data_IF_044899279598
#
_entry.id   IF_044899279598
#
_cell.length_a   1.000
_cell.length_b   1.000
_cell.length_c   1.000
_cell.angle_alpha   90.00
_cell.angle_beta   90.00
_cell.angle_gamma   90.00
#
_symmetry.space_group_name_H-M   'P 1'
#
loop_
_entity.id
_entity.type
_entity.pdbx_description
1 polymer ?
#
# COMPACT_ATOMS: atom_id res chain seq x y z
N UNK A 1 -19.36 -11.45 3.16
CA UNK A 1 -20.84 -10.70 3.44
C UNK A 1 -21.80 -11.43 2.18
N UNK A 2 -23.33 -11.27 2.72
CA UNK A 2 -24.41 -11.09 1.90
C UNK A 2 -24.76 -9.90 1.52
N UNK A 3 -25.62 -10.13 0.04
CA UNK A 3 -26.09 -8.99 -0.45
C UNK A 3 -27.52 -8.96 -1.11
N UNK A 4 -28.37 -8.82 -1.09
CA UNK A 4 -29.92 -8.96 -1.54
C UNK A 4 -30.19 -8.48 -3.12
N UNK A 5 -30.69 -9.50 -3.83
CA UNK A 5 -31.02 -9.49 -5.54
C UNK A 5 -31.92 -8.33 -5.21
N UNK A 6 -31.64 -7.39 -6.13
CA UNK A 6 -31.68 -5.86 -6.70
C UNK A 6 -33.52 -5.66 -7.41
N UNK A 7 -33.77 -7.08 -8.14
CA UNK A 7 -34.75 -7.62 -8.80
C UNK A 7 -36.10 -8.40 -7.80
N UNK A 8 -35.58 -9.02 -7.04
CA UNK A 8 -36.59 -10.02 -5.96
C UNK A 8 -36.35 -10.14 -4.57
N UNK A 9 -35.45 -9.65 -3.88
CA UNK A 9 -34.78 -9.65 -2.64
C UNK A 9 -35.03 -10.78 -1.70
N UNK A 10 -34.46 -11.42 -2.50
CA UNK A 10 -33.85 -12.79 -1.70
C UNK A 10 -32.12 -12.18 -1.52
N UNK A 11 -31.90 -12.88 -0.25
CA UNK A 11 -30.72 -12.66 0.09
C UNK A 11 -29.70 -13.80 -0.40
N UNK A 12 -28.26 -13.20 -1.35
CA UNK A 12 -27.54 -13.95 -2.34
C UNK A 12 -25.59 -13.44 -1.61
N UNK A 13 -24.84 -14.46 -2.15
CA UNK A 13 -23.86 -14.48 -1.71
C UNK A 13 -23.24 -12.91 -2.73
N UNK A 14 -22.32 -12.41 -2.23
CA UNK A 14 -21.76 -11.44 -2.60
C UNK A 14 -20.91 -11.28 -4.05
N UNK A 15 -20.51 -12.47 -4.55
CA UNK A 15 -19.98 -12.83 -5.64
C UNK A 15 -21.04 -13.69 -6.45
N UNK A 16 -22.43 -13.81 -6.31
CA UNK A 16 -23.33 -14.33 -7.25
C UNK A 16 -23.18 -13.52 -8.06
N UNK A 17 -22.85 -14.69 -9.63
CA UNK A 17 -23.06 -13.33 -11.00
C UNK A 17 -24.66 -13.84 -11.09
N UNK A 18 -25.34 -14.44 -10.54
CA UNK A 18 -27.00 -15.03 -11.21
C UNK A 18 -27.59 -15.70 -9.90
N UNK A 19 -28.68 -14.89 -9.80
CA UNK A 19 -29.41 -14.39 -8.40
C UNK A 19 -29.78 -16.54 -8.59
N UNK A 20 -29.62 -17.01 -7.41
CA UNK A 20 -29.94 -18.71 -7.88
C UNK A 20 -31.99 -18.66 -7.79
N UNK A 21 -32.21 -17.97 -7.29
CA UNK A 21 -33.74 -18.05 -6.46
C UNK A 21 -34.52 -17.43 -8.18
N UNK A 22 -34.13 -16.09 -8.68
CA UNK A 22 -35.30 -15.46 -9.47
C UNK A 22 -34.38 -15.53 -11.19
N UNK A 23 -32.84 -15.91 -11.32
CA UNK A 23 -32.37 -16.40 -12.54
C UNK A 23 -31.78 -14.87 -13.45
N UNK A 24 -31.67 -14.00 -12.72
CA UNK A 24 -30.93 -12.58 -13.15
C UNK A 24 -29.82 -12.54 -13.15
N UNK A 25 -29.00 -11.47 -13.66
CA UNK A 25 -27.26 -11.33 -13.74
C UNK A 25 -27.79 -10.24 -12.56
N UNK A 26 -26.68 -10.55 -11.95
CA UNK A 26 -26.54 -9.25 -10.78
C UNK A 26 -25.57 -8.59 -11.30
N UNK A 27 -25.68 -7.30 -11.37
CA UNK A 27 -24.48 -6.73 -12.06
C UNK A 27 -23.54 -6.56 -10.30
N UNK A 28 -22.08 -7.08 -10.73
CA UNK A 28 -20.96 -7.26 -10.08
C UNK A 28 -20.62 -5.52 -9.97
N UNK A 29 -20.63 -4.93 -8.72
CA UNK A 29 -19.62 -3.94 -8.63
C UNK A 29 -18.87 -4.01 -8.62
N UNK A 30 -17.76 -3.39 -9.46
CA UNK A 30 -16.59 -3.28 -10.10
C UNK A 30 -15.97 -2.82 -8.61
N UNK A 31 -14.68 -3.55 -7.99
CA UNK A 31 -14.16 -2.94 -6.45
C UNK A 31 -13.47 -2.58 -6.99
N UNK A 32 -13.00 -0.74 -6.98
CA UNK A 32 -12.33 0.26 -7.11
C UNK A 32 -10.90 -0.03 -6.15
N UNK A 33 -10.19 -0.91 -6.90
CA UNK A 33 -8.22 -0.70 -6.36
C UNK A 33 -7.72 0.06 -6.23
N UNK A 34 -7.61 0.71 -5.29
CA UNK A 34 -6.59 2.45 -5.49
C UNK A 34 -5.13 2.37 -5.50
N UNK A 35 -4.93 2.56 -7.08
CA UNK A 35 -3.39 2.60 -7.71
C UNK A 35 -2.95 3.46 -6.65
N UNK A 36 -1.37 2.82 -6.30
CA UNK A 36 -0.74 3.72 -5.56
C UNK A 36 0.12 4.23 -6.48
N UNK A 37 0.68 5.44 -6.34
CA UNK A 37 1.84 6.05 -7.16
C UNK A 37 3.47 5.76 -6.64
N UNK A 38 3.83 5.24 -7.11
CA UNK A 38 5.22 5.30 -7.00
C UNK A 38 5.95 6.28 -6.65
N UNK A 39 5.92 7.54 -7.48
CA UNK A 39 6.56 8.65 -7.44
C UNK A 39 6.13 9.24 -6.48
N UNK A 40 5.13 9.56 -5.35
CA UNK A 40 4.69 9.69 -5.16
C UNK A 40 5.26 9.48 -3.33
N UNK A 41 5.36 7.88 -3.47
CA UNK A 41 6.20 6.93 -2.45
C UNK A 41 7.25 7.38 -2.06
N UNK A 42 7.91 7.79 -3.07
CA UNK A 42 9.50 8.06 -3.47
C UNK A 42 9.66 9.59 -2.66
N UNK A 43 8.83 10.14 -3.06
CA UNK A 43 8.94 12.17 -2.35
C UNK A 43 8.55 12.12 -0.90
N UNK A 44 7.66 11.03 -0.54
CA UNK A 44 7.49 11.05 0.41
C UNK A 44 8.59 10.59 1.12
N UNK A 45 9.42 9.40 0.72
CA UNK A 45 10.64 8.95 1.76
C UNK A 45 12.10 9.70 1.70
N UNK A 46 12.25 10.61 0.70
CA UNK A 46 13.26 11.77 0.02
C UNK A 46 12.58 13.08 1.31
N UNK A 47 11.62 13.19 1.86
CA UNK A 47 11.39 14.03 3.11
C UNK A 47 11.64 13.49 4.32
N UNK A 48 11.09 12.53 4.69
CA UNK A 48 11.15 11.91 5.62
C UNK A 48 11.07 10.06 5.48
N UNK A 49 12.61 9.55 5.95
CA UNK A 49 12.66 8.17 5.44
C UNK A 49 11.35 7.46 6.13
N UNK A 50 10.77 6.35 6.00
CA UNK A 50 9.76 5.82 6.27
C UNK A 50 8.19 6.00 5.88
N UNK A 51 7.57 7.41 5.81
CA UNK A 51 6.52 8.03 4.77
C UNK A 51 6.34 7.17 3.57
N UNK A 52 6.87 6.80 2.90
CA UNK A 52 6.96 5.82 1.57
C UNK A 52 5.95 4.50 1.98
N UNK A 53 6.67 4.07 3.00
CA UNK A 53 6.11 3.10 4.03
C UNK A 53 5.03 3.20 4.54
N UNK A 54 4.66 4.05 5.39
CA UNK A 54 3.44 4.38 5.54
C UNK A 54 1.92 4.78 4.63
N UNK A 55 2.45 5.36 3.52
CA UNK A 55 1.63 5.44 2.44
C UNK A 55 1.20 4.29 1.59
N UNK A 56 1.72 3.08 2.08
CA UNK A 56 2.12 1.68 1.07
C UNK A 56 1.09 1.24 1.87
N UNK A 57 0.75 1.59 3.31
CA UNK A 57 -0.09 0.96 3.90
C UNK A 57 0.68 -0.20 5.06
N UNK A 58 2.27 0.30 5.20
CA UNK A 58 2.95 -0.64 5.84
C UNK A 58 3.53 -0.09 7.40
N UNK A 59 2.69 0.27 8.08
CA UNK A 59 2.70 1.46 9.26
C UNK A 59 3.98 0.99 10.13
N UNK A 60 4.06 -0.14 10.24
CA UNK A 60 5.31 -0.96 11.36
C UNK A 60 6.38 -0.86 10.92
N UNK A 61 6.76 -1.06 9.52
CA UNK A 61 8.01 -0.68 8.47
C UNK A 61 8.41 0.78 8.69
N UNK A 62 7.31 1.59 7.98
CA UNK A 62 7.37 2.98 8.14
C UNK A 62 8.19 3.36 9.54
N UNK A 63 7.47 2.90 10.49
CA UNK A 63 8.01 3.80 12.00
C UNK A 63 9.29 3.11 12.40
N UNK A 64 9.42 1.76 11.68
CA UNK A 64 10.95 1.52 11.78
C UNK A 64 12.18 2.13 11.54
N UNK A 65 11.92 2.74 10.05
CA UNK A 65 12.17 3.38 9.32
C UNK A 65 12.84 4.25 9.87
N UNK A 66 11.50 5.56 10.36
CA UNK A 66 11.27 7.03 10.96
C UNK A 66 12.97 6.56 11.95
N UNK A 67 12.79 5.59 13.01
CA UNK A 67 13.46 5.01 14.42
C UNK A 67 14.99 5.37 13.80
N UNK A 68 15.23 4.32 13.10
CA UNK A 68 16.17 4.08 12.45
C UNK A 68 16.91 5.03 11.49
N UNK A 69 16.40 6.11 10.89
CA UNK A 69 16.67 7.09 10.13
C UNK A 69 17.01 8.26 11.16
N UNK A 70 16.29 8.25 12.13
CA UNK A 70 16.82 9.44 13.53
C UNK A 70 18.07 8.91 14.17
N UNK A 71 18.03 7.53 14.19
CA UNK A 71 19.47 7.28 15.16
C UNK A 71 20.65 7.38 14.00
N UNK A 72 20.63 7.28 12.64
CA UNK A 72 21.49 7.72 11.64
C UNK A 72 21.75 8.77 11.29
N UNK A 73 21.06 9.55 11.96
CA UNK A 73 20.82 11.03 11.99
C UNK A 73 21.62 11.80 13.02
N UNK A 74 21.43 10.76 14.06
CA UNK A 74 22.57 11.47 15.20
C UNK A 74 23.33 10.74 15.24
N UNK A 75 24.04 9.86 14.47
CA UNK A 75 25.64 8.84 14.40
C UNK A 75 25.94 10.35 13.44
N UNK A 76 25.92 11.18 12.68
CA UNK A 76 26.46 11.98 11.83
C UNK A 76 27.46 12.94 12.83
N UNK A 77 27.09 13.14 14.29
CA UNK A 77 27.80 13.59 15.31
C UNK A 77 29.38 12.86 15.62
N UNK A 78 29.45 11.63 14.85
CA UNK A 78 30.56 10.81 15.07
C UNK A 78 31.27 10.65 13.96
N UNK A 79 30.85 11.45 12.53
CA UNK A 79 31.21 11.11 11.28
C UNK A 79 31.29 10.07 10.51
N UNK A 80 30.97 8.94 11.16
CA UNK A 80 30.53 7.82 10.55
C UNK A 80 28.72 7.72 9.77
N UNK A 81 28.22 8.67 10.65
CA UNK A 81 26.96 8.67 10.25
C UNK A 81 26.53 8.90 8.78
N UNK A 82 27.92 10.18 8.29
CA UNK A 82 27.98 10.88 6.94
C UNK A 82 28.26 9.79 5.82
N UNK A 83 28.35 8.37 5.71
CA UNK A 83 28.34 7.43 4.91
C UNK A 83 26.88 6.82 4.98
N UNK A 84 26.89 6.61 6.63
CA UNK A 84 25.96 5.20 7.01
C UNK A 84 24.06 5.89 6.40
N UNK A 85 24.16 7.36 6.73
CA UNK A 85 23.03 8.02 6.68
C UNK A 85 22.58 7.91 4.35
N UNK A 86 23.36 8.56 4.18
CA UNK A 86 22.77 8.35 2.69
C UNK A 86 23.09 7.20 2.34
N UNK A 87 23.40 6.11 2.63
CA UNK A 87 23.44 4.71 1.71
C UNK A 87 21.41 4.20 2.70
N UNK A 88 21.47 4.39 3.67
CA UNK A 88 20.30 3.96 4.67
C UNK A 88 18.90 4.60 3.99
N UNK A 89 19.38 5.95 3.45
CA UNK A 89 18.20 7.37 2.86
C UNK A 89 17.86 6.34 1.27
N UNK A 90 19.38 6.47 0.39
CA UNK A 90 18.92 6.26 -0.99
C UNK A 90 17.83 4.12 -0.98
N UNK A 91 18.11 4.37 0.06
CA UNK A 91 17.77 2.61 0.14
C UNK A 91 15.92 2.40 0.62
N UNK A 92 15.99 3.31 1.40
CA UNK A 92 14.53 3.65 1.75
C UNK A 92 13.64 3.91 0.35
N UNK A 93 14.33 4.91 0.35
CA UNK A 93 13.37 5.56 -1.21
C UNK A 93 13.57 4.29 -1.96
N UNK A 94 14.45 3.45 -2.86
CA UNK A 94 14.36 2.29 -3.43
C UNK A 94 13.12 1.37 -2.59
N UNK A 95 13.51 0.99 -1.85
CA UNK A 95 12.24 0.06 -0.80
C UNK A 95 10.88 0.38 -1.23
N UNK A 96 10.81 1.57 -0.93
CA UNK A 96 9.41 2.55 -1.15
C UNK A 96 8.90 2.53 -2.50
N UNK A 97 9.48 2.45 -3.57
CA UNK A 97 8.99 2.61 -5.14
C UNK A 97 8.90 1.22 -5.35
N UNK A 98 9.86 -0.12 -4.73
CA UNK A 98 9.58 -1.26 -5.07
C UNK A 98 8.29 -1.63 -4.40
N UNK A 99 8.48 -1.54 -3.32
CA UNK A 99 6.75 -1.58 -2.49
C UNK A 99 5.83 -1.26 -3.50
N UNK A 100 5.82 0.01 -3.34
CA UNK A 100 4.44 0.56 -4.46
C UNK A 100 4.64 -0.10 -5.83
N UNK A 101 5.24 -0.26 -6.16
CA UNK A 101 4.90 -0.93 -7.52
C UNK A 101 4.47 -2.64 -6.92
N UNK A 102 5.10 -3.12 -6.47
CA UNK A 102 4.68 -4.45 -5.90
C UNK A 102 3.24 -4.40 -5.65
N UNK A 103 3.04 -3.63 -4.94
CA UNK A 103 1.23 -3.16 -3.99
C UNK A 103 0.00 -3.31 -5.19
N UNK A 104 0.99 -2.76 -6.74
CA UNK A 104 0.42 -2.27 -7.71
C UNK A 104 -0.39 -3.46 -8.61
N UNK A 105 1.11 -4.32 -8.84
CA UNK A 105 1.04 -5.46 -9.07
C UNK A 105 0.32 -6.36 -8.93
N UNK A 106 -0.09 -6.95 -7.47
CA UNK A 106 -1.35 -7.59 -6.37
C UNK A 106 -2.55 -7.00 -6.36
N UNK A 107 -2.37 -5.86 -6.61
CA UNK A 107 -3.97 -5.15 -6.85
C UNK A 107 -4.27 -5.63 -8.43
N UNK A 108 -3.35 -5.24 -9.31
CA UNK A 108 -3.86 -5.73 -10.95
C UNK A 108 -4.10 -7.33 -11.32
N UNK A 109 -3.43 -8.29 -10.40
CA UNK A 109 -3.66 -9.49 -10.52
C UNK A 109 -4.79 -10.67 -9.90
N UNK A 110 -5.83 -9.68 -8.73
CA UNK A 110 -6.61 -9.84 -7.95
C UNK A 110 -7.80 -9.60 -9.25
#
# INVERSE_FOLDING_TARGET
MSKFCANCGSEIDEKAEICPKCGVRVKQIPVYRDIKSSGIAVILSFFIPGLGQIYNGQIGKGVLFIIVGFLFALSMIILIGFILFPIFWIYNMYDAYKTAERINLEMASK
#
